data_IF_365942053933
#
_entry.id   IF_365942053933
#
_cell.length_a   1.000
_cell.length_b   1.000
_cell.length_c   1.000
_cell.angle_alpha   90.00
_cell.angle_beta   90.00
_cell.angle_gamma   90.00
#
_symmetry.space_group_name_H-M   'P 1'
#
loop_
_entity.id
_entity.type
_entity.pdbx_description
1 polymer ?
#
# COMPACT_ATOMS: atom_id res chain seq x y z
N UNK A 1 -0.80 4.37 1.74
CA UNK A 1 -0.98 3.47 1.07
C UNK A 1 -0.78 3.44 -0.55
N UNK A 2 -1.21 2.31 -1.47
CA UNK A 2 -0.44 2.84 -2.97
C UNK A 2 -1.68 2.08 -3.75
N UNK A 3 -1.62 2.26 -5.06
CA UNK A 3 -2.39 2.52 -6.19
C UNK A 3 -1.14 1.60 -7.32
N UNK A 4 -1.28 0.20 -7.42
CA UNK A 4 -0.86 -0.37 -8.32
C UNK A 4 -1.28 -0.43 -10.03
N UNK A 5 -0.77 0.92 -10.98
CA UNK A 5 -1.50 1.14 -12.55
C UNK A 5 -1.05 -0.20 -13.38
N UNK A 6 0.23 -0.58 -13.82
CA UNK A 6 1.15 -1.60 -13.88
C UNK A 6 1.85 -2.74 -13.34
N UNK A 7 2.49 -3.77 -13.62
CA UNK A 7 3.09 -4.67 -13.49
C UNK A 7 2.71 -5.62 -12.32
N UNK A 8 2.16 -5.80 -11.82
CA UNK A 8 1.69 -6.18 -10.23
C UNK A 8 2.02 -7.56 -10.51
N UNK A 9 2.32 -8.67 -9.71
CA UNK A 9 2.66 -9.73 -9.82
C UNK A 9 4.22 -10.07 -10.47
N UNK A 10 4.67 -9.12 -11.02
CA UNK A 10 6.23 -9.57 -11.54
C UNK A 10 7.01 -8.92 -10.34
N UNK A 11 6.96 -8.59 -9.29
CA UNK A 11 8.07 -7.85 -8.22
C UNK A 11 7.80 -9.54 -7.13
N UNK A 12 7.33 -10.14 -7.32
CA UNK A 12 7.60 -11.87 -6.82
C UNK A 12 8.35 -12.34 -7.14
N UNK A 13 9.14 -13.02 -6.23
CA UNK A 13 9.99 -14.22 -6.34
C UNK A 13 9.13 -15.73 -6.72
N UNK A 14 9.62 -16.26 -7.95
CA UNK A 14 11.26 -16.23 -8.01
C UNK A 14 11.54 -15.30 -9.69
N UNK A 15 9.62 -14.89 -10.35
CA UNK A 15 9.87 -14.08 -11.63
C UNK A 15 10.84 -13.10 -11.61
N UNK A 16 10.76 -12.37 -10.56
CA UNK A 16 11.09 -10.76 -10.66
C UNK A 16 13.29 -11.08 -10.46
N UNK A 17 13.20 -12.50 -9.96
CA UNK A 17 14.50 -12.34 -9.46
C UNK A 17 15.55 -13.35 -10.78
N UNK A 18 14.62 -14.14 -11.73
CA UNK A 18 14.71 -14.94 -12.80
C UNK A 18 14.77 -14.13 -14.26
N UNK A 19 13.75 -13.26 -14.01
CA UNK A 19 13.45 -12.33 -15.35
C UNK A 19 13.45 -11.14 -15.50
N UNK A 20 13.72 -10.16 -13.79
CA UNK A 20 13.86 -9.00 -13.54
C UNK A 20 11.94 -8.49 -13.37
N UNK A 21 11.42 -7.80 -12.51
CA UNK A 21 9.78 -7.14 -12.59
C UNK A 21 10.28 -5.40 -12.90
N UNK A 22 8.72 -4.98 -12.97
CA UNK A 22 8.59 -3.59 -13.26
C UNK A 22 7.33 -3.21 -12.84
N UNK A 23 7.21 -2.37 -11.93
CA UNK A 23 6.25 -2.10 -11.11
C UNK A 23 5.94 -0.29 -11.64
N UNK A 24 4.42 -0.12 -12.18
CA UNK A 24 3.88 1.54 -11.97
C UNK A 24 3.09 1.98 -11.33
N UNK A 25 3.22 2.48 -10.28
CA UNK A 25 1.86 2.66 -9.16
C UNK A 25 2.18 4.63 -8.92
N UNK A 26 1.44 4.27 -8.01
CA UNK A 26 1.46 6.00 -6.77
C UNK A 26 1.28 5.44 -5.36
N UNK A 27 1.60 6.77 -4.53
CA UNK A 27 0.74 6.47 -3.18
C UNK A 27 -0.55 7.48 -3.33
N UNK A 28 -1.35 7.24 -2.11
CA UNK A 28 -2.83 7.86 -2.00
C UNK A 28 -2.72 8.26 -0.54
N UNK A 29 -3.74 9.04 -0.35
CA UNK A 29 -4.39 9.42 1.05
C UNK A 29 -4.61 8.75 1.82
N UNK A 30 -4.47 7.30 2.00
CA UNK A 30 -5.41 6.95 2.77
C UNK A 30 -3.49 5.90 3.83
N UNK A 31 -3.72 6.29 4.93
CA UNK A 31 -2.41 6.16 5.43
C UNK A 31 -2.57 4.91 6.66
N UNK A 32 -1.25 4.78 6.89
CA UNK A 32 -1.39 3.73 8.58
C UNK A 32 -0.50 4.84 9.70
N UNK A 33 -0.62 4.80 10.94
CA UNK A 33 0.04 5.79 11.17
C UNK A 33 0.82 4.98 12.74
N UNK A 34 1.50 4.99 13.28
CA UNK A 34 2.60 4.50 14.47
C UNK A 34 2.63 5.54 15.01
N UNK A 35 2.16 5.18 16.75
CA UNK A 35 2.72 6.22 17.70
C UNK A 35 3.34 5.54 18.66
N UNK A 36 4.30 5.83 19.33
CA UNK A 36 5.11 5.11 20.50
C UNK A 36 5.69 5.88 21.86
N UNK A 37 4.98 5.66 22.39
CA UNK A 37 5.30 6.27 23.71
C UNK A 37 5.90 5.24 24.87
N UNK A 38 7.70 5.86 25.31
CA UNK A 38 7.98 5.35 25.92
C UNK A 38 7.81 4.96 27.39
N UNK A 39 7.67 3.68 28.05
CA UNK A 39 7.73 2.98 29.17
C UNK A 39 9.09 3.17 30.03
N UNK A 40 8.76 3.38 31.54
CA UNK A 40 10.53 2.80 32.05
C UNK A 40 10.41 1.64 33.26
N UNK A 41 9.25 0.92 32.13
CA UNK A 41 9.21 -1.02 32.65
C UNK A 41 9.67 -1.98 31.16
N UNK A 42 9.85 -3.04 31.67
CA UNK A 42 10.26 -4.22 30.50
C UNK A 42 8.98 -4.34 29.32
N UNK A 43 7.84 -3.97 29.34
CA UNK A 43 6.06 -4.33 29.13
C UNK A 43 6.76 -3.45 27.56
N UNK A 44 5.86 -3.81 26.25
CA UNK A 44 5.63 -3.38 25.21
C UNK A 44 3.94 -3.89 25.04
N UNK A 45 3.55 -2.89 24.95
CA UNK A 45 1.71 -3.06 25.10
C UNK A 45 1.40 -2.45 23.74
N UNK A 46 0.70 -3.44 23.01
CA UNK A 46 0.50 -2.72 21.54
C UNK A 46 -0.77 -2.96 21.37
N UNK A 47 -1.13 -1.47 21.38
CA UNK A 47 -2.55 -1.34 20.75
C UNK A 47 -3.05 -1.13 19.39
N UNK A 48 -3.60 -2.37 18.47
CA UNK A 48 -4.06 -2.44 17.05
C UNK A 48 -5.69 -2.04 17.09
N UNK A 49 -5.71 -0.73 16.63
CA UNK A 49 -7.17 -0.15 16.64
C UNK A 49 -7.85 -0.63 15.25
N UNK A 50 -7.10 -1.28 14.79
CA UNK A 50 -7.97 -1.64 13.21
C UNK A 50 -8.55 -3.36 13.63
N UNK A 51 -7.97 -4.06 14.27
CA UNK A 51 -8.47 -5.17 14.33
C UNK A 51 -8.79 -5.30 16.27
N UNK A 52 -9.11 -4.06 16.84
CA UNK A 52 -9.51 -3.85 18.15
C UNK A 52 -9.63 -4.78 19.01
N UNK A 53 -7.46 -4.37 19.47
CA UNK A 53 -7.07 -5.47 20.09
C UNK A 53 -5.61 -5.20 20.69
N UNK A 54 -5.54 -5.43 21.92
CA UNK A 54 -4.97 -5.69 22.85
C UNK A 54 -3.85 -6.30 23.46
N UNK A 55 -2.19 -6.58 23.06
CA UNK A 55 -1.20 -7.50 23.52
C UNK A 55 -0.98 -7.21 24.28
N UNK A 56 0.19 -7.42 24.99
CA UNK A 56 1.02 -7.30 26.08
C UNK A 56 2.20 -7.99 25.70
N UNK A 57 3.53 -8.24 25.46
CA UNK A 57 4.67 -8.22 25.41
C UNK A 57 5.86 -7.82 26.24
N UNK A 58 6.99 -8.82 26.72
CA UNK A 58 8.15 -8.60 27.60
C UNK A 58 8.93 -8.62 26.92
N UNK A 59 10.48 -7.40 26.99
CA UNK A 59 10.95 -7.12 26.76
C UNK A 59 12.07 -8.22 26.25
N UNK A 60 12.27 -8.96 27.47
CA UNK A 60 13.40 -10.37 27.92
C UNK A 60 12.64 -11.71 27.33
N UNK A 61 11.52 -11.60 27.17
CA UNK A 61 11.19 -12.98 26.64
C UNK A 61 10.85 -13.07 25.28
N UNK A 62 11.31 -14.44 25.12
CA UNK A 62 11.22 -14.48 23.69
C UNK A 62 9.76 -14.34 22.80
N UNK A 63 9.91 -13.81 21.68
CA UNK A 63 8.51 -13.89 20.91
C UNK A 63 8.07 -14.76 20.12
N UNK A 64 6.83 -15.32 20.59
CA UNK A 64 6.45 -16.16 19.92
C UNK A 64 5.66 -16.17 18.92
N UNK A 65 5.72 -16.44 17.84
CA UNK A 65 4.67 -16.12 16.34
C UNK A 65 3.55 -17.14 16.44
N UNK A 66 2.15 -16.63 16.72
CA UNK A 66 1.13 -17.59 16.86
C UNK A 66 0.13 -17.32 16.51
N UNK A 67 0.18 -15.94 15.33
CA UNK A 67 -1.04 -15.48 14.52
C UNK A 67 -1.22 -13.92 15.48
N UNK A 68 -1.15 -14.01 16.84
CA UNK A 68 -1.56 -12.60 17.28
C UNK A 68 -0.34 -11.13 16.61
N UNK A 69 -0.70 -10.25 15.87
CA UNK A 69 0.25 -9.60 15.93
C UNK A 69 1.25 -10.00 15.40
N UNK A 70 1.86 -10.80 14.71
CA UNK A 70 3.52 -11.61 15.07
C UNK A 70 3.98 -10.37 13.68
N UNK A 71 3.41 -9.64 12.31
CA UNK A 71 4.10 -8.27 12.34
C UNK A 71 4.64 -7.48 12.91
N UNK A 72 4.39 -7.21 14.27
CA UNK A 72 4.83 -6.14 15.20
C UNK A 72 5.94 -7.04 16.12
N UNK A 73 5.68 -8.19 16.51
CA UNK A 73 6.85 -8.75 16.95
C UNK A 73 7.68 -9.18 16.31
N UNK A 74 8.02 -9.45 14.88
CA UNK A 74 8.77 -9.81 14.56
C UNK A 74 9.91 -8.33 14.13
N UNK A 75 9.13 -7.43 13.21
CA UNK A 75 9.47 -5.95 13.91
C UNK A 75 10.41 -5.68 14.87
N UNK A 76 9.81 -5.94 16.09
CA UNK A 76 10.24 -5.33 17.25
C UNK A 76 11.63 -6.30 17.78
N UNK A 77 11.32 -7.21 17.62
CA UNK A 77 12.82 -8.64 17.25
C UNK A 77 14.02 -8.04 16.71
N UNK A 78 13.72 -7.45 15.12
CA UNK A 78 14.42 -7.06 13.83
C UNK A 78 15.14 -5.92 14.85
N UNK A 79 14.99 -4.93 15.37
CA UNK A 79 14.83 -3.97 15.86
C UNK A 79 15.46 -3.87 17.06
N UNK A 80 15.79 -5.08 17.19
CA UNK A 80 16.20 -5.31 18.78
C UNK A 80 15.92 -4.12 20.00
N UNK A 81 14.38 -4.64 20.14
CA UNK A 81 13.72 -2.95 21.05
C UNK A 81 14.41 -3.39 22.75
N UNK A 82 14.95 -3.11 23.39
CA UNK A 82 14.90 -3.72 24.67
C UNK A 82 14.52 -2.87 25.85
N UNK A 83 13.89 -1.40 25.45
CA UNK A 83 13.17 -0.84 26.59
C UNK A 83 11.67 -0.85 26.03
N UNK A 84 10.70 -0.77 27.41
CA UNK A 84 9.81 -0.97 27.18
C UNK A 84 9.10 0.43 26.34
N UNK A 85 7.81 -0.02 25.84
CA UNK A 85 6.66 1.47 25.44
C UNK A 85 5.65 0.58 24.88
N UNK A 86 4.44 1.70 24.56
CA UNK A 86 3.52 1.50 23.88
C UNK A 86 3.25 1.80 23.03
N UNK A 87 2.81 1.13 21.98
CA UNK A 87 2.33 1.42 20.50
C UNK A 87 0.85 1.72 19.86
N UNK A 88 0.71 2.37 19.28
CA UNK A 88 -0.99 2.28 18.84
C UNK A 88 -0.56 2.51 16.90
N UNK A 89 -1.45 1.37 16.79
CA UNK A 89 -1.48 1.46 15.29
C UNK A 89 -2.54 1.60 14.53
N UNK A 90 -2.92 2.55 13.66
CA UNK A 90 -4.05 2.59 12.86
C UNK A 90 -4.05 2.76 11.81
N UNK A 91 -5.15 1.97 10.85
CA UNK A 91 -4.83 2.17 9.22
C UNK A 91 -6.48 2.90 8.33
N UNK A 92 -6.35 3.29 7.76
CA UNK A 92 -7.77 3.80 6.85
C UNK A 92 -7.97 2.65 5.97
N UNK A 93 -7.40 1.85 5.64
CA UNK A 93 -7.93 0.67 4.77
C UNK A 93 -7.80 -0.73 5.67
N UNK A 94 -8.96 -1.77 5.20
CA UNK A 94 -8.78 -2.76 5.92
C UNK A 94 -7.60 -3.61 5.41
N UNK A 95 -7.11 -4.86 6.44
CA UNK A 95 -6.55 -5.44 5.43
C UNK A 95 -7.12 -6.41 4.76
N UNK A 96 -6.12 -6.71 3.91
CA UNK A 96 -6.47 -7.68 2.33
C UNK A 96 -7.07 -6.64 1.39
N UNK A 97 -7.20 -5.30 1.80
CA UNK A 97 -7.90 -4.61 0.74
C UNK A 97 -7.36 -3.49 -0.45
N UNK A 98 -5.85 -4.79 -0.76
CA UNK A 98 -5.59 -4.55 -1.95
C UNK A 98 -4.58 -2.98 -1.91
N UNK A 99 -4.72 -2.53 -1.28
CA UNK A 99 -3.79 -1.39 -0.98
C UNK A 99 -2.34 -0.83 -0.29
N UNK A 100 -1.93 -2.62 -0.02
CA UNK A 100 -1.09 -2.60 0.51
C UNK A 100 -0.70 -2.00 1.99
N UNK A 101 -1.57 -2.17 2.62
CA UNK A 101 -1.94 -2.47 4.01
C UNK A 101 -1.13 -3.17 5.03
N UNK A 102 -0.93 -4.21 4.94
CA UNK A 102 0.30 -4.57 5.73
C UNK A 102 1.50 -4.21 5.51
N UNK A 103 1.99 -4.00 4.63
CA UNK A 103 3.41 -3.33 4.43
C UNK A 103 3.56 -1.87 4.71
N UNK A 104 2.80 -0.96 4.32
CA UNK A 104 2.48 0.25 4.52
C UNK A 104 2.39 0.57 6.67
N UNK A 105 1.49 -0.80 7.40
CA UNK A 105 1.78 -0.86 8.44
C UNK A 105 3.25 -1.11 9.23
N UNK A 106 3.87 -1.98 8.43
CA UNK A 106 5.41 -2.57 8.52
C UNK A 106 6.23 -1.31 8.62
N UNK A 107 5.69 -0.54 7.68
CA UNK A 107 6.89 0.79 7.29
C UNK A 107 6.81 1.76 8.43
N UNK A 108 5.76 2.26 8.47
CA UNK A 108 5.26 3.20 9.91
C UNK A 108 6.05 2.56 10.52
N UNK A 109 5.88 1.47 11.51
CA UNK A 109 6.27 0.58 12.72
C UNK A 109 7.56 1.14 12.76
N UNK A 110 8.38 0.40 11.81
CA UNK A 110 9.79 0.40 11.45
C UNK A 110 10.50 1.90 11.64
N UNK A 111 9.82 2.97 10.87
CA UNK A 111 10.11 4.04 10.87
C UNK A 111 9.94 4.77 12.00
N UNK A 112 8.77 4.72 12.72
CA UNK A 112 8.73 4.94 14.22
C UNK A 112 9.77 4.36 14.90
N UNK A 113 9.75 3.19 15.09
CA UNK A 113 11.34 2.61 15.72
C UNK A 113 12.51 3.14 15.37
N UNK A 114 12.78 2.82 14.52
CA UNK A 114 13.86 3.50 14.12
C UNK A 114 14.35 4.80 14.36
N UNK A 115 13.50 6.04 14.49
CA UNK A 115 13.18 7.47 15.25
C UNK A 115 13.23 7.39 16.43
N UNK A 116 12.65 6.18 17.07
CA UNK A 116 12.43 6.62 18.49
C UNK A 116 14.13 5.94 19.08
N UNK A 117 14.51 5.01 18.29
CA UNK A 117 16.10 4.63 18.82
C UNK A 117 17.25 5.35 18.25
N UNK A 118 16.87 6.77 17.57
CA UNK A 118 17.71 7.16 17.19
C UNK A 118 18.67 6.68 16.03
N UNK A 119 18.55 5.90 15.63
CA UNK A 119 19.10 5.46 14.28
C UNK A 119 17.95 5.39 12.85
N UNK A 120 18.41 6.01 12.17
CA UNK A 120 18.01 6.76 10.69
C UNK A 120 18.30 5.52 9.91
N UNK A 121 17.03 5.01 9.45
CA UNK A 121 17.34 4.28 8.35
C UNK A 121 17.31 5.13 6.72
N UNK A 122 17.92 4.78 5.77
CA UNK A 122 17.51 5.39 4.48
C UNK A 122 16.18 5.04 3.79
N UNK A 123 15.90 5.42 2.62
CA UNK A 123 14.73 4.72 2.14
C UNK A 123 14.84 3.22 1.77
N UNK A 124 15.59 3.09 1.39
CA UNK A 124 16.19 1.98 0.66
C UNK A 124 16.43 1.06 1.97
N UNK A 125 17.19 0.91 2.69
CA UNK A 125 17.93 0.21 3.95
C UNK A 125 15.59 -0.21 4.66
N UNK A 126 14.94 1.45 4.88
CA UNK A 126 13.86 0.78 5.56
C UNK A 126 13.19 -0.35 5.04
N UNK A 127 12.86 0.14 3.44
CA UNK A 127 12.18 -0.34 2.53
C UNK A 127 12.54 -2.39 2.36
N UNK A 128 13.85 -2.67 2.72
CA UNK A 128 14.76 -3.78 2.28
C UNK A 128 14.08 -4.16 3.56
N UNK A 129 14.03 -3.49 4.79
CA UNK A 129 13.60 -4.11 6.54
C UNK A 129 12.83 -4.40 6.54
N UNK A 130 11.50 -4.11 5.61
CA UNK A 130 10.41 -4.07 5.62
C UNK A 130 9.73 -5.22 4.98
N UNK A 131 10.60 -5.34 4.13
CA UNK A 131 10.28 -6.60 3.15
C UNK A 131 10.94 -7.94 3.65
N UNK A 132 12.17 -7.99 4.16
CA UNK A 132 12.37 -8.71 5.02
C UNK A 132 11.77 -9.79 6.41
N UNK A 133 11.22 -8.58 6.75
CA UNK A 133 10.37 -9.00 8.41
C UNK A 133 9.26 -9.09 8.09
N UNK A 134 8.61 -8.95 6.58
CA UNK A 134 7.34 -9.67 6.09
C UNK A 134 7.73 -11.18 5.62
N UNK A 135 8.74 -11.16 4.42
CA UNK A 135 8.83 -12.30 3.92
C UNK A 135 9.77 -13.32 4.43
N UNK A 136 10.99 -12.93 5.09
CA UNK A 136 12.02 -13.52 5.31
C UNK A 136 11.64 -14.04 7.05
N UNK A 137 11.49 -13.29 7.74
CA UNK A 137 11.86 -13.58 9.12
C UNK A 137 9.90 -14.14 9.70
N UNK A 138 8.74 -13.89 8.89
CA UNK A 138 7.22 -14.27 8.94
C UNK A 138 6.95 -14.97 8.05
N UNK A 139 8.09 -15.37 6.77
CA UNK A 139 7.16 -16.10 5.35
C UNK A 139 6.22 -16.01 5.00
N UNK A 140 5.53 -14.46 4.93
CA UNK A 140 4.03 -14.11 4.41
C UNK A 140 4.45 -14.11 2.84
N UNK A 141 3.66 -14.67 1.93
CA UNK A 141 4.07 -14.81 0.16
C UNK A 141 3.37 -13.18 0.22
N UNK A 142 4.65 -12.60 -0.70
CA UNK A 142 4.22 -11.55 -1.61
C UNK A 142 5.45 -10.84 -2.23
N UNK A 143 5.17 -10.06 -2.75
CA UNK A 143 6.42 -9.25 -3.99
C UNK A 143 7.07 -7.83 -2.41
N UNK A 144 7.60 -7.19 -3.50
CA UNK A 144 8.42 -5.97 -2.98
C UNK A 144 7.20 -4.26 -3.09
N UNK A 145 6.82 -4.56 -4.00
CA UNK A 145 5.93 -3.41 -4.25
C UNK A 145 5.64 -2.39 -3.15
N UNK A 146 4.97 -3.30 -2.38
CA UNK A 146 4.23 -2.50 -0.99
C UNK A 146 4.98 -1.64 -0.37
N UNK A 147 6.38 -1.98 0.42
CA UNK A 147 7.21 -1.70 1.20
C UNK A 147 8.01 -0.49 0.59
N UNK A 148 8.56 -0.84 -0.64
CA UNK A 148 9.01 0.31 -1.43
C UNK A 148 8.04 1.48 -1.64
N UNK A 149 6.69 1.02 -1.96
CA UNK A 149 5.78 2.76 -2.29
C UNK A 149 5.48 2.74 -1.02
N UNK A 150 4.98 2.64 -0.63
CA UNK A 150 4.88 2.76 1.15
C UNK A 150 6.19 3.89 1.71
N UNK A 151 6.98 3.68 0.97
CA UNK A 151 8.47 4.03 1.96
C UNK A 151 8.97 5.46 1.21
N UNK A 152 8.84 5.32 -0.42
CA UNK A 152 9.38 6.36 -1.19
C UNK A 152 8.31 7.45 -1.68
N UNK A 153 6.73 7.23 -1.09
CA UNK A 153 5.41 8.03 -1.76
C UNK A 153 5.62 8.14 -3.17
N UNK A 154 4.39 9.06 -3.38
CA UNK A 154 4.41 9.73 -4.74
C UNK A 154 4.38 8.66 -5.96
N UNK A 155 4.13 9.18 -7.54
CA UNK A 155 4.52 8.11 -8.35
C UNK A 155 5.95 7.57 -8.42
N UNK A 156 5.90 6.28 -8.67
CA UNK A 156 7.48 5.05 -8.95
C UNK A 156 7.00 4.86 -10.57
N UNK A 157 8.46 4.69 -10.79
CA UNK A 157 8.65 3.16 -11.43
C UNK A 157 9.74 2.47 -10.96
N UNK A 158 9.42 1.27 -10.45
CA UNK A 158 9.93 0.61 -9.45
C UNK A 158 10.59 -0.57 -10.58
N UNK A 159 11.72 -1.01 -11.00
CA UNK A 159 12.23 -1.93 -11.70
C UNK A 159 13.03 -2.68 -10.07
N UNK A 160 12.97 -4.53 -11.08
CA UNK A 160 13.53 -5.39 -9.57
C UNK A 160 14.56 -6.25 -10.44
N UNK A 161 15.87 -6.35 -10.33
CA UNK A 161 16.43 -6.65 -11.47
C UNK A 161 17.60 -7.97 -10.02
N UNK A 162 16.77 -9.14 -10.30
CA UNK A 162 17.34 -10.22 -9.49
C UNK A 162 16.99 -9.93 -8.13
N UNK A 163 17.85 -10.56 -7.44
CA UNK A 163 17.37 -10.62 -5.64
C UNK A 163 18.31 -9.42 -4.92
N UNK A 164 17.40 -8.87 -4.13
CA UNK A 164 18.18 -7.40 -3.67
C UNK A 164 18.25 -6.46 -4.30
N UNK A 165 17.75 -6.26 -6.02
CA UNK A 165 18.20 -5.66 -6.40
C UNK A 165 17.00 -4.48 -7.02
N UNK A 166 17.05 -3.41 -6.61
CA UNK A 166 15.83 -2.72 -6.85
C UNK A 166 15.87 -1.55 -6.94
N UNK A 167 15.37 -0.60 -7.86
CA UNK A 167 15.76 0.31 -8.29
C UNK A 167 14.29 1.37 -8.19
N UNK A 168 13.89 2.64 -7.77
CA UNK A 168 13.52 2.80 -7.43
C UNK A 168 13.60 4.62 -8.37
N UNK A 169 12.79 4.62 -9.48
CA UNK A 169 12.33 5.60 -10.26
C UNK A 169 11.48 6.70 -10.21
N UNK A 170 11.75 7.94 -8.71
CA UNK A 170 10.59 8.51 -9.35
C UNK A 170 10.20 9.55 -10.17
N UNK A 171 8.52 9.67 -10.64
CA UNK A 171 8.15 9.85 -11.81
C UNK A 171 7.97 11.93 -11.67
N UNK A 172 8.63 12.52 -12.62
CA UNK A 172 8.26 13.79 -12.81
C UNK A 172 6.85 13.91 -13.84
N UNK A 173 6.16 14.30 -13.58
CA UNK A 173 4.73 13.92 -14.17
C UNK A 173 4.61 15.47 -13.63
N UNK A 174 3.72 15.92 -15.06
CA UNK A 174 2.75 17.65 -14.96
C UNK A 174 2.24 17.56 -13.78
N UNK A 175 1.37 18.36 -12.83
CA UNK A 175 0.50 18.40 -12.49
C UNK A 175 -0.82 18.63 -12.84
N UNK A 176 -0.50 19.11 -14.22
CA UNK A 176 -2.15 18.96 -14.57
C UNK A 176 -2.55 17.63 -15.08
N UNK A 177 -1.17 17.00 -15.92
CA UNK A 177 -1.86 15.63 -16.31
C UNK A 177 -1.87 14.75 -14.85
N UNK A 178 -1.17 15.01 -13.34
CA UNK A 178 -2.18 14.44 -12.89
C UNK A 178 -3.46 14.44 -12.03
N UNK A 179 -3.67 16.26 -12.33
CA UNK A 179 -5.15 15.82 -11.50
C UNK A 179 -5.87 15.80 -12.68
N UNK A 180 -5.74 15.81 -13.86
CA UNK A 180 -6.63 14.84 -15.17
C UNK A 180 -6.71 13.33 -15.05
N UNK A 181 -5.76 12.42 -15.04
CA UNK A 181 -5.54 11.34 -13.88
C UNK A 181 -6.22 10.87 -12.85
N UNK A 182 -5.83 11.69 -11.86
CA UNK A 182 -6.85 11.62 -10.44
C UNK A 182 -8.79 11.75 -10.85
N UNK A 183 -8.78 13.10 -11.87
CA UNK A 183 -10.30 12.90 -12.14
C UNK A 183 -11.25 12.10 -13.13
N UNK A 184 -10.41 11.11 -13.53
CA UNK A 184 -10.88 10.24 -14.56
C UNK A 184 -10.55 8.39 -13.84
N UNK A 185 -10.06 8.97 -12.67
CA UNK A 185 -10.08 7.45 -11.74
C UNK A 185 -11.22 7.31 -10.82
N UNK A 186 -11.51 5.80 -10.65
CA UNK A 186 -12.62 5.84 -9.52
C UNK A 186 -11.60 4.79 -8.73
N UNK A 187 -11.76 4.49 -7.06
CA UNK A 187 -11.97 3.85 -6.40
C UNK A 187 -12.84 3.31 -5.97
N UNK A 188 -13.38 1.70 -6.22
CA UNK A 188 -14.36 1.04 -5.53
C UNK A 188 -14.30 -0.40 -4.57
N UNK A 189 -14.69 -0.20 -3.27
CA UNK A 189 -14.31 -1.39 -2.95
C UNK A 189 -15.20 -2.50 -3.07
N UNK A 190 -14.82 -3.77 -3.71
CA UNK A 190 -15.96 -4.74 -3.78
C UNK A 190 -16.33 -5.54 -2.63
N UNK A 191 -16.28 -5.04 -1.34
CA UNK A 191 -17.46 -5.60 -0.53
C UNK A 191 -16.34 -7.36 0.34
N UNK A 192 -15.70 -7.38 -0.45
CA UNK A 192 -14.82 -8.82 -0.04
C UNK A 192 -12.89 -8.78 0.60
N UNK A 193 -13.09 -9.14 1.33
CA UNK A 193 -11.50 -8.90 1.93
C UNK A 193 -10.50 -10.67 1.46
N UNK A 194 -9.87 -10.86 0.81
CA UNK A 194 -9.21 -12.20 0.69
C UNK A 194 -8.13 -12.33 1.00
N UNK A 195 -7.54 -13.67 1.37
CA UNK A 195 -6.02 -13.82 2.05
C UNK A 195 -5.41 -13.78 0.67
N UNK A 196 -4.45 -12.97 0.33
CA UNK A 196 -3.87 -12.36 -1.04
C UNK A 196 -2.87 -13.65 -0.77
N UNK A 197 -2.06 -13.86 0.65
CA UNK A 197 -0.95 -15.11 0.28
C UNK A 197 -1.55 -16.43 -0.82
N UNK A 198 -2.18 -16.50 -0.61
CA UNK A 198 -3.17 -18.27 -1.61
C UNK A 198 -3.05 -17.36 -3.09
N UNK A 199 -2.96 -16.38 -2.89
CA UNK A 199 -3.15 -16.16 -4.90
C UNK A 199 -2.12 -15.86 -5.18
N UNK A 200 -1.22 -15.10 -4.14
CA UNK A 200 0.66 -15.07 -4.56
C UNK A 200 0.84 -17.01 -4.73
N UNK A 201 0.66 -17.67 -3.67
CA UNK A 201 1.44 -19.25 -3.72
C UNK A 201 1.18 -19.76 -5.26
N UNK A 202 -0.20 -19.50 -5.62
CA UNK A 202 -0.80 -19.85 -6.94
C UNK A 202 -0.19 -19.34 -8.22
N UNK A 203 0.25 -17.94 -8.04
CA UNK A 203 0.73 -17.43 -9.07
C UNK A 203 1.95 -17.92 -9.62
N UNK A 204 3.03 -18.15 -7.71
CA UNK A 204 4.34 -18.73 -7.95
C UNK A 204 4.40 -20.23 -8.36
N UNK A 205 3.17 -20.91 -8.33
CA UNK A 205 3.25 -22.52 -8.64
C UNK A 205 3.06 -22.35 -10.13
N UNK A 206 2.32 -21.74 -10.43
CA UNK A 206 1.88 -21.61 -11.86
C UNK A 206 3.75 -20.91 -12.91
N UNK A 207 3.97 -20.42 -12.08
CA UNK A 207 5.41 -20.08 -12.92
C UNK A 207 6.28 -21.04 -12.74
N UNK A 208 6.22 -22.09 -11.66
CA UNK A 208 7.12 -23.24 -11.48
C UNK A 208 6.91 -24.33 -12.08
N UNK A 209 5.94 -24.15 -12.72
CA UNK A 209 5.08 -25.49 -13.11
C UNK A 209 5.37 -25.10 -14.77
N UNK A 210 6.08 -23.88 -14.91
CA UNK A 210 5.85 -23.47 -16.38
C UNK A 210 4.96 -22.99 -17.23
N UNK A 211 3.82 -23.04 -16.89
CA UNK A 211 1.79 -23.10 -17.64
C UNK A 211 2.93 -21.41 -18.37
N UNK A 212 2.33 -22.15 -19.67
CA UNK A 212 3.09 -21.45 -20.84
C UNK A 212 1.90 -20.24 -21.00
N UNK A 213 0.72 -20.10 -20.65
CA UNK A 213 -0.33 -18.94 -20.58
C UNK A 213 -0.21 -17.94 -19.35
N UNK A 214 0.25 -18.48 -18.41
CA UNK A 214 0.73 -17.66 -16.88
C UNK A 214 2.10 -16.98 -17.03
N UNK A 215 3.10 -17.71 -18.08
CA UNK A 215 4.37 -17.18 -18.23
C UNK A 215 4.33 -16.05 -19.25
N UNK A 216 3.28 -16.42 -20.24
CA UNK A 216 3.23 -15.20 -21.20
C UNK A 216 2.38 -13.76 -20.53
N UNK A 217 1.43 -14.58 -20.16
CA UNK A 217 0.72 -13.09 -18.96
C UNK A 217 1.40 -12.28 -18.21
N UNK A 218 2.70 -12.78 -17.48
CA UNK A 218 3.89 -12.14 -16.64
C UNK A 218 4.62 -11.22 -17.52
N UNK A 219 4.94 -12.22 -18.39
CA UNK A 219 5.73 -11.28 -19.40
C UNK A 219 4.46 -10.09 -19.96
N UNK A 220 3.89 -10.24 -20.30
CA UNK A 220 2.99 -9.25 -20.82
C UNK A 220 2.73 -7.88 -20.12
N UNK A 221 2.31 -8.08 -18.29
CA UNK A 221 2.41 -7.36 -17.53
C UNK A 221 3.54 -6.58 -17.42
N UNK A 222 4.73 -7.28 -17.33
CA UNK A 222 5.82 -6.71 -17.16
C UNK A 222 5.88 -5.40 -18.22
N UNK A 223 5.68 -5.87 -19.60
CA UNK A 223 6.09 -4.72 -20.63
C UNK A 223 4.67 -3.54 -20.23
N UNK A 224 3.42 -3.95 -20.37
CA UNK A 224 2.53 -3.07 -19.92
C UNK A 224 2.77 -2.38 -19.00
N UNK A 225 3.70 -2.48 -17.82
CA UNK A 225 4.61 -1.63 -16.80
C UNK A 225 4.83 -0.33 -17.49
N UNK A 226 5.92 -0.54 -18.62
CA UNK A 226 7.00 0.34 -19.47
C UNK A 226 6.19 1.01 -20.01
N UNK A 227 5.31 0.09 -21.15
CA UNK A 227 4.03 0.94 -21.69
C UNK A 227 3.35 2.50 -21.06
N UNK A 228 2.84 1.79 -20.17
CA UNK A 228 1.93 2.86 -19.26
C UNK A 228 2.31 3.49 -18.56
N UNK A 229 3.68 3.70 -18.42
CA UNK A 229 4.51 4.47 -17.75
C UNK A 229 4.70 5.52 -18.80
N UNK A 230 5.55 5.07 -20.37
CA UNK A 230 5.68 6.18 -21.09
C UNK A 230 4.47 6.91 -21.80
N UNK A 231 3.18 6.22 -21.86
CA UNK A 231 1.71 6.86 -22.13
C UNK A 231 1.45 7.94 -21.26
N UNK A 232 1.49 7.46 -19.22
CA UNK A 232 1.43 8.45 -18.19
C UNK A 232 2.17 9.92 -18.70
N UNK A 233 3.28 9.46 -18.85
CA UNK A 233 4.87 11.11 -19.39
C UNK A 233 3.78 11.74 -19.97
N UNK A 234 3.74 11.16 -21.15
CA UNK A 234 3.63 11.83 -22.36
C UNK A 234 1.90 12.66 -22.25
N UNK A 235 0.96 12.19 -21.13
CA UNK A 235 -0.14 12.67 -21.18
C UNK A 235 -1.15 12.38 -22.19
N UNK A 236 -0.98 11.07 -22.39
CA UNK A 236 -1.64 10.31 -23.24
C UNK A 236 -3.00 9.31 -22.42
N UNK A 237 -3.57 9.94 -21.29
CA UNK A 237 -4.25 9.24 -20.32
C UNK A 237 -5.54 8.51 -21.22
N UNK A 238 -5.80 8.15 -22.09
CA UNK A 238 -6.67 7.82 -22.73
C UNK A 238 -6.71 6.74 -23.29
N UNK A 239 -5.16 6.22 -23.90
CA UNK A 239 -4.25 5.26 -23.95
C UNK A 239 -3.80 4.52 -22.43
N UNK A 240 -3.55 5.64 -21.51
CA UNK A 240 -3.02 4.80 -20.30
C UNK A 240 -4.43 3.67 -19.55
N UNK A 241 -5.67 4.53 -20.06
CA UNK A 241 -7.05 3.81 -19.77
C UNK A 241 -7.61 2.66 -20.44
N UNK A 242 -6.71 2.17 -22.07
CA UNK A 242 -7.30 1.24 -22.31
C UNK A 242 -5.74 0.34 -22.28
N UNK A 243 -4.92 0.44 -21.51
CA UNK A 243 -3.71 -0.43 -20.64
C UNK A 243 -4.03 -0.87 -20.17
N UNK A 244 -4.91 -0.06 -18.65
CA UNK A 244 -5.65 -0.90 -17.66
C UNK A 244 -6.12 -2.09 -17.80
N UNK A 245 -7.33 -1.63 -18.85
CA UNK A 245 -8.15 -2.62 -19.40
C UNK A 245 -7.34 -4.29 -19.88
N UNK A 246 -6.42 -4.49 -20.61
CA UNK A 246 -5.51 -5.05 -21.49
C UNK A 246 -4.54 -5.78 -20.13
N UNK A 247 -3.95 -4.88 -18.90
CA UNK A 247 -3.11 -5.35 -17.89
C UNK A 247 -4.25 -6.22 -17.19
N UNK A 248 -5.31 -5.90 -16.96
CA UNK A 248 -6.21 -6.57 -16.08
C UNK A 248 -6.97 -7.71 -16.52
N UNK A 249 -6.78 -8.06 -18.17
CA UNK A 249 -7.17 -9.44 -18.54
C UNK A 249 -6.17 -9.90 -18.40
N UNK A 250 -4.78 -9.59 -18.88
CA UNK A 250 -3.28 -10.46 -18.81
C UNK A 250 -3.28 -11.18 -17.37
N UNK A 251 -3.52 -10.29 -16.22
CA UNK A 251 -3.33 -10.21 -15.22
C UNK A 251 -4.23 -11.38 -14.68
N UNK A 252 -5.60 -11.88 -15.07
CA UNK A 252 -6.30 -12.61 -15.13
C UNK A 252 -6.06 -14.13 -15.23
N UNK A 253 -4.90 -13.94 -16.81
CA UNK A 253 -4.58 -15.45 -16.93
C UNK A 253 -3.44 -15.85 -16.34
N UNK A 254 -2.83 -14.92 -15.02
CA UNK A 254 -1.49 -15.29 -14.05
C UNK A 254 -1.89 -16.59 -13.11
N UNK A 255 -3.50 -16.51 -12.81
CA UNK A 255 -4.38 -17.79 -11.48
C UNK A 255 -5.41 -17.34 -11.96
N UNK A 256 -6.69 -18.56 -11.95
CA UNK A 256 -7.90 -18.77 -12.02
C UNK A 256 -8.27 -17.87 -10.69
N UNK A 257 -7.63 -17.61 -9.44
CA UNK A 257 -7.98 -17.04 -8.34
C UNK A 257 -7.88 -15.75 -8.32
N UNK A 258 -7.73 -15.40 -9.03
CA UNK A 258 -7.68 -13.18 -9.15
C UNK A 258 -8.37 -13.34 -8.84
N UNK A 259 -9.67 -13.54 -10.05
CA UNK A 259 -10.86 -12.85 -9.46
C UNK A 259 -12.03 -13.35 -9.59
N UNK A 260 -13.37 -13.22 -9.34
CA UNK A 260 -14.83 -13.98 -8.96
C UNK A 260 -15.67 -13.10 -9.62
N UNK A 261 -17.32 -13.90 -9.66
CA UNK A 261 -18.13 -13.42 -10.74
C UNK A 261 -18.67 -11.74 -10.27
N UNK A 262 -18.76 -11.69 -8.56
CA UNK A 262 -19.13 -10.46 -8.17
C UNK A 262 -17.59 -9.21 -8.73
N UNK A 263 -16.47 -9.89 -8.57
CA UNK A 263 -15.65 -8.40 -9.19
C UNK A 263 -15.63 -8.45 -10.69
N UNK A 264 -15.97 -9.36 -11.31
CA UNK A 264 -16.22 -9.97 -12.84
C UNK A 264 -17.41 -8.82 -13.15
N UNK A 265 -18.72 -8.99 -12.81
CA UNK A 265 -20.09 -8.35 -12.42
C UNK A 265 -19.93 -6.61 -12.30
N UNK A 266 -19.18 -6.28 -11.19
CA UNK A 266 -18.49 -4.84 -11.11
C UNK A 266 -17.89 -4.21 -12.50
N UNK A 267 -17.04 -4.61 -12.37
CA UNK A 267 -15.76 -4.40 -13.49
C UNK A 267 -16.48 -4.58 -14.93
N UNK A 268 -17.32 -5.26 -15.43
CA UNK A 268 -18.37 -5.27 -16.21
C UNK A 268 -19.64 -4.21 -16.89
N UNK A 269 -19.92 -3.62 -15.49
CA UNK A 269 -20.89 -3.18 -14.97
C UNK A 269 -20.12 -1.61 -15.73
N UNK A 270 -18.80 -1.38 -14.96
CA UNK A 270 -18.31 -0.01 -14.90
C UNK A 270 -17.96 0.36 -16.79
N UNK A 271 -17.43 -0.69 -17.33
CA UNK A 271 -17.02 -1.15 -19.20
C UNK A 271 -18.30 -0.77 -19.63
N UNK A 272 -19.29 -1.44 -19.48
CA UNK A 272 -20.75 -1.03 -19.88
C UNK A 272 -21.18 0.42 -20.01
N UNK A 273 -20.96 1.25 -18.51
CA UNK A 273 -21.46 2.33 -18.00
C UNK A 273 -20.19 3.43 -18.85
N UNK A 274 -19.36 2.67 -19.58
CA UNK A 274 -18.06 3.70 -20.67
C UNK A 274 -16.58 3.76 -19.77
N UNK A 275 -16.43 3.08 -18.73
CA UNK A 275 -15.35 3.16 -18.20
C UNK A 275 -14.05 2.30 -19.50
N UNK A 276 -13.01 3.13 -19.43
CA UNK A 276 -12.42 2.42 -20.64
C UNK A 276 -11.34 1.12 -20.63
N UNK A 277 -11.11 1.34 -18.99
CA UNK A 277 -10.57 -0.03 -18.24
C UNK A 277 -10.44 0.19 -16.90
N UNK A 278 -9.60 -1.29 -16.23
CA UNK A 278 -9.19 -0.77 -14.80
C UNK A 278 -8.69 -2.38 -14.52
N UNK A 279 -8.68 -2.22 -13.04
CA UNK A 279 -8.17 -3.41 -12.54
C UNK A 279 -8.09 -3.60 -10.88
N UNK A 280 -8.27 -4.89 -10.42
CA UNK A 280 -8.60 -5.79 -9.10
C UNK A 280 -7.01 -4.84 -8.75
N UNK A 281 -7.03 -4.03 -7.25
CA UNK A 281 -5.66 -3.95 -6.60
C UNK A 281 -4.95 -5.16 -6.16
N UNK A 282 -4.37 -5.19 -5.80
CA UNK A 282 -3.28 -6.16 -4.89
C UNK A 282 -2.85 -7.46 -5.60
N UNK A 283 -3.22 -8.52 -4.89
CA UNK A 283 -3.16 -9.91 -5.56
C UNK A 283 -4.06 -10.42 -6.74
N UNK A 284 -5.34 -10.23 -6.01
CA UNK A 284 -6.77 -10.39 -6.01
C UNK A 284 -7.66 -10.75 -5.61
N UNK A 285 -9.13 -11.40 -5.47
CA UNK A 285 -9.66 -11.88 -5.07
C UNK A 285 -10.86 -11.19 -4.37
N UNK A 286 -10.06 -9.60 -3.90
CA UNK A 286 -11.09 -9.10 -3.33
C UNK A 286 -9.98 -7.46 -3.36
N UNK A 287 -10.60 -6.75 -2.58
CA UNK A 287 -10.46 -5.29 -1.87
C UNK A 287 -10.85 -4.27 -3.00
N UNK A 288 -9.87 -3.34 -3.86
CA UNK A 288 -10.38 -2.29 -4.51
C UNK A 288 -10.36 -2.44 -5.70
N UNK A 289 -11.43 -2.09 -6.85
CA UNK A 289 -11.28 -2.24 -8.20
C UNK A 289 -11.01 -0.84 -8.48
N UNK A 290 -9.65 -0.37 -9.22
CA UNK A 290 -9.43 0.97 -9.82
C UNK A 290 -9.86 0.39 -11.47
N UNK A 291 -11.06 2.21 -11.79
CA UNK A 291 -11.40 2.02 -12.76
C UNK A 291 -10.84 3.33 -13.84
N UNK A 292 -10.86 3.73 -14.74
CA UNK A 292 -10.11 4.78 -15.58
C UNK A 292 -11.73 5.18 -16.70
N UNK A 293 -12.03 6.30 -15.81
CA UNK A 293 -13.59 7.00 -16.66
C UNK A 293 -13.37 7.94 -17.18
N UNK A 294 -13.75 8.47 -18.31
CA UNK A 294 -13.47 9.85 -18.72
C UNK A 294 -14.62 10.55 -17.95
N UNK A 295 -14.07 11.91 -17.67
CA UNK A 295 -14.51 12.56 -16.41
C UNK A 295 -15.79 13.20 -16.52
N UNK A 296 -16.54 13.10 -17.80
CA UNK A 296 -17.57 13.76 -18.72
C UNK A 296 -18.84 12.28 -18.24
N UNK A 297 -18.51 11.47 -17.72
CA UNK A 297 -19.10 9.91 -17.58
C UNK A 297 -19.00 9.37 -16.58
N UNK A 298 -17.90 9.95 -15.57
CA UNK A 298 -17.15 9.33 -14.55
C UNK A 298 -18.63 9.41 -13.37
N UNK A 299 -19.57 10.35 -12.52
CA UNK A 299 -20.82 9.95 -12.00
C UNK A 299 -21.17 9.06 -12.70
N UNK A 300 -22.01 9.09 -14.12
CA UNK A 300 -22.54 7.96 -14.59
C UNK A 300 -21.98 6.54 -14.37
N UNK A 301 -20.99 5.90 -13.50
CA UNK A 301 -19.50 4.50 -14.00
C UNK A 301 -20.48 4.81 -12.64
N UNK A 302 -20.27 5.90 -11.57
CA UNK A 302 -20.11 5.48 -10.10
C UNK A 302 -21.44 5.08 -9.57
N UNK A 303 -22.40 5.55 -10.08
CA UNK A 303 -23.86 5.43 -9.75
C UNK A 303 -24.20 3.76 -9.98
N UNK A 304 -23.65 3.45 -11.59
CA UNK A 304 -24.17 1.98 -11.99
C UNK A 304 -23.00 1.17 -11.15
N UNK A 305 -21.86 1.50 -10.17
CA UNK A 305 -21.14 0.53 -9.35
C UNK A 305 -21.45 0.12 -8.10
N UNK A 306 -21.84 1.42 -7.70
CA UNK A 306 -23.23 1.36 -6.83
C UNK A 306 -24.18 0.98 -6.36
N UNK A 307 -24.93 0.89 -7.49
CA UNK A 307 -26.24 0.02 -7.81
C UNK A 307 -25.47 -1.45 -7.98
N UNK A 308 -24.46 -1.92 -8.48
CA UNK A 308 -23.99 -2.88 -8.61
C UNK A 308 -23.77 -3.58 -7.53
N UNK A 309 -23.15 -2.94 -6.06
CA UNK A 309 -23.16 -3.53 -4.89
C UNK A 309 -21.35 -2.97 -4.31
N UNK A 310 -21.06 -1.75 -5.53
CA UNK A 310 -19.72 -1.86 -5.17
C UNK A 310 -19.98 -0.52 -4.21
N UNK A 311 -18.60 0.50 -3.06
CA UNK A 311 -18.42 1.35 -2.20
C UNK A 311 -17.48 2.01 -3.10
N UNK A 312 -17.85 3.04 -3.33
CA UNK A 312 -16.87 3.95 -3.93
C UNK A 312 -15.53 4.70 -2.23
N UNK A 313 -14.44 4.80 -2.54
CA UNK A 313 -14.02 5.78 -1.89
C UNK A 313 -13.38 7.13 -2.57
N UNK A 314 -13.23 7.59 -1.26
CA UNK A 314 -13.01 9.15 -1.98
C UNK A 314 -11.38 8.69 -1.32
N UNK A 315 -10.37 9.41 -2.49
CA UNK A 315 -9.08 9.12 -2.19
C UNK A 315 -8.46 10.51 -3.54
N UNK A 316 -6.96 10.36 -2.54
CA UNK A 316 -6.17 11.67 -4.02
C UNK A 316 -5.00 11.09 -3.98
N UNK A 317 -3.99 11.63 -4.70
CA UNK A 317 -2.81 11.28 -4.72
C UNK A 317 -1.56 11.85 -3.39
N UNK A 318 -0.80 11.11 -3.21
CA UNK A 318 -0.42 11.43 -1.63
C UNK A 318 1.42 11.05 -2.79
N UNK A 319 1.86 12.31 -2.26
CA UNK A 319 2.91 12.56 -2.74
C UNK A 319 4.86 12.31 -1.84
N UNK A 320 4.64 12.06 -0.50
CA UNK A 320 5.18 11.70 0.88
C UNK A 320 4.80 10.24 0.69
N UNK A 321 6.29 9.99 0.93
CA UNK A 321 6.40 8.47 1.60
C UNK A 321 6.62 8.55 2.75
N UNK A 322 6.70 7.69 3.73
CA UNK A 322 7.22 7.25 4.88
C UNK A 322 7.80 8.51 5.60
N UNK A 323 7.12 8.94 6.58
CA UNK A 323 7.39 10.33 7.65
C UNK A 323 7.33 9.68 9.07
N UNK A 324 8.38 10.25 10.07
CA UNK A 324 8.65 9.96 11.21
C UNK A 324 8.93 11.30 11.65
N UNK A 325 8.12 11.96 13.32
CA UNK A 325 8.54 13.05 14.00
C UNK A 325 8.43 12.88 15.54
N UNK A 326 9.02 13.72 16.07
CA UNK A 326 8.79 13.23 17.99
C UNK A 326 8.15 14.41 18.32
N UNK A 327 6.99 14.05 18.95
CA UNK A 327 6.34 15.09 19.57
C UNK A 327 7.18 15.85 20.78
N UNK A 328 6.50 16.86 21.14
CA UNK A 328 7.34 17.87 21.84
C UNK A 328 6.21 18.07 23.29
N UNK A 329 6.38 17.12 24.09
CA UNK A 329 5.74 16.89 25.54
C UNK A 329 5.56 18.35 26.33
N UNK A 330 6.41 18.74 26.11
CA UNK A 330 6.05 21.00 26.42
C UNK A 330 5.34 21.53 25.88
N UNK A 331 4.65 20.79 24.69
CA UNK A 331 3.78 21.60 23.88
C UNK A 331 2.15 21.13 24.23
N UNK A 332 2.45 20.23 25.10
CA UNK A 332 0.87 19.65 25.81
C UNK A 332 0.41 20.34 27.16
N UNK A 333 1.23 20.80 27.88
CA UNK A 333 0.72 21.47 28.91
C UNK A 333 0.57 23.20 28.57
N UNK A 334 -0.12 23.24 28.26
CA UNK A 334 -0.74 24.99 27.70
C UNK A 334 -2.41 24.65 28.94
N UNK A 335 -2.05 24.92 29.93
CA UNK A 335 -2.99 25.31 31.37
C UNK A 335 -3.39 26.88 31.16
N UNK A 336 -2.95 27.57 30.38
CA UNK A 336 -3.18 29.13 29.73
C UNK A 336 -2.68 29.48 28.20
N UNK A 337 -3.36 30.26 27.90
CA UNK A 337 -2.94 30.62 26.41
C UNK A 337 -3.11 32.90 26.74
N UNK A 338 -2.33 33.43 27.01
CA UNK A 338 -1.80 34.46 27.10
C UNK A 338 -1.45 35.45 25.27
N UNK A 339 -2.33 35.91 25.44
CA UNK A 339 -2.61 36.70 24.07
C UNK A 339 -2.03 38.36 24.33
N UNK A 340 -1.35 39.01 23.45
CA UNK A 340 -0.85 40.64 24.16
C UNK A 340 -1.48 41.14 22.32
N UNK A 341 -2.69 41.82 22.44
CA UNK A 341 -3.29 42.67 21.45
C UNK A 341 -3.21 44.35 21.72
N UNK A 342 -2.98 45.16 20.87
CA UNK A 342 -2.99 46.68 20.66
C UNK A 342 -3.88 47.36 22.08
N UNK A 343 -5.62 46.69 22.35
CA UNK A 343 -6.31 46.95 23.57
C UNK A 343 -6.44 46.33 24.98
N UNK A 344 -4.75 45.53 24.68
CA UNK A 344 -4.50 44.39 26.36
C UNK A 344 -3.83 43.33 26.23
N UNK A 345 -4.35 42.57 27.26
CA UNK A 345 -3.66 41.26 27.39
C UNK A 345 -4.53 40.06 27.89
N UNK A 346 -4.95 39.20 27.07
CA UNK A 346 -5.38 37.98 27.61
C UNK A 346 -5.44 36.89 28.18
N UNK A 347 -5.83 36.22 29.34
CA UNK A 347 -5.60 35.22 29.63
C UNK A 347 -6.82 34.20 29.15
N UNK A 348 -6.54 33.16 28.44
CA UNK A 348 -7.02 31.93 28.92
C UNK A 348 -6.91 30.88 29.70
N UNK A 349 -7.74 30.32 30.19
CA UNK A 349 -7.39 29.72 31.44
C UNK A 349 -8.24 27.95 30.66
N UNK A 350 -7.39 26.99 30.44
CA UNK A 350 -8.09 26.38 29.29
C UNK A 350 -8.26 24.61 29.80
N UNK A 351 -8.13 24.74 31.45
CA UNK A 351 -8.38 23.71 32.34
C UNK A 351 -9.62 23.25 32.55
#
# INVERSE_FOLDING_TARGET
>A
MRVSFGGGGTDVAPFCEEMGGAILGSTINKFASCSIVPRNDDNIIVHSLDFDMTVKYNTKENYVYNGSLDLVKAALKRMDIKQGCEVYLQCDAPPGSGLGTSSTVMVALLKALSRWKGEELDAYALADMAYEVERIDLGISGGYQDQYAATFGGFNFIEFHGRNQVVVNPLRIKKDIVHELESNLLLCYTGNIHVSANIIDDQVKNYKDKNVDALKAMSEVKALAYAMKDELLKGNLHSFGKLLDYGWKSKKRMSNKITNPQIDELYDTAIKAGALGGKLLGAGGGGYLLMYCPYNIRHIVAQKMEAAGGQLADWNFEFRGSQAWKMDEKRWNYDKVEVSIPDGKYTFDLK
#
